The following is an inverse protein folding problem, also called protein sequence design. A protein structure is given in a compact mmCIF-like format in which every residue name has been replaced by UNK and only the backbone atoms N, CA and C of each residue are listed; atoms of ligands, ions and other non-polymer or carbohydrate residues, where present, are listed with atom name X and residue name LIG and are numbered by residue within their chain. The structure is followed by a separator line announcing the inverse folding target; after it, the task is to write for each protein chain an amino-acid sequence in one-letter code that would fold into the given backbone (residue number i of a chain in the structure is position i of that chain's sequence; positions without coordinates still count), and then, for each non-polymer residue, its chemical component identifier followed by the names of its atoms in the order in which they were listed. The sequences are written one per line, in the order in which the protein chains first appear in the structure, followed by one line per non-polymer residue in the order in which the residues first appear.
data_IF_178871353905
#
_entry.id   IF_178871353905
#
_cell.length_a   1.000
_cell.length_b   1.000
_cell.length_c   1.000
_cell.angle_alpha   90.00
_cell.angle_beta   90.00
_cell.angle_gamma   90.00
#
_symmetry.space_group_name_H-M   'P 1'
#
loop_
_entity.id
_entity.type
_entity.pdbx_description
1 polymer ?
#
# COMPACT_ATOMS: atom_id res chain seq x y z
N UNK A 1 4.93 15.35 18.24
CA UNK A 1 4.85 13.64 17.48
C UNK A 1 3.91 12.67 17.29
N UNK A 2 2.86 12.87 18.04
CA UNK A 2 1.43 11.84 18.23
C UNK A 2 0.69 12.78 17.20
N UNK A 3 0.51 13.74 17.45
CA UNK A 3 -0.71 14.55 16.57
C UNK A 3 0.10 14.82 15.13
N UNK A 4 1.10 14.85 14.49
CA UNK A 4 1.80 14.85 13.64
C UNK A 4 2.03 13.48 12.72
N UNK A 5 2.46 12.47 13.52
CA UNK A 5 1.99 11.17 12.81
C UNK A 5 0.89 10.89 12.61
N UNK A 6 -0.42 11.45 13.45
CA UNK A 6 -2.12 10.98 12.81
C UNK A 6 -2.25 11.96 11.95
N UNK A 7 -1.86 13.37 11.64
CA UNK A 7 -1.82 14.49 10.17
C UNK A 7 -1.48 13.18 9.08
N UNK A 8 -0.59 12.57 9.18
CA UNK A 8 0.36 12.25 7.96
C UNK A 8 -0.33 11.03 7.69
N UNK A 9 -0.94 10.29 8.46
CA UNK A 9 -1.69 8.71 8.31
C UNK A 9 -2.81 9.40 7.88
N UNK A 10 -3.78 10.42 8.06
CA UNK A 10 -4.93 10.63 7.72
C UNK A 10 -4.47 11.32 6.71
N UNK A 11 -3.45 11.71 5.97
CA UNK A 11 -3.19 12.44 4.65
C UNK A 11 -3.45 11.67 4.07
N UNK A 12 -2.25 10.31 4.34
CA UNK A 12 -2.39 9.52 3.22
C UNK A 12 -3.80 8.38 2.97
N UNK A 13 -4.46 8.34 4.03
CA UNK A 13 -5.77 7.95 3.64
C UNK A 13 -6.88 8.42 2.78
N UNK A 14 -6.91 10.47 2.87
CA UNK A 14 -7.49 10.85 1.96
C UNK A 14 -6.99 10.45 0.92
N UNK A 15 -5.60 10.37 0.75
CA UNK A 15 -5.29 10.27 -0.96
C UNK A 15 -5.35 9.17 -1.31
N UNK A 16 -5.59 7.52 -0.94
CA UNK A 16 -6.59 6.51 -1.28
C UNK A 16 -7.83 6.86 -1.37
N UNK A 17 -8.37 7.57 -0.77
CA UNK A 17 -9.93 7.70 -0.58
C UNK A 17 -10.32 8.35 -1.94
N UNK A 18 -9.64 9.35 -2.11
CA UNK A 18 -9.78 10.32 -3.35
C UNK A 18 -9.35 10.01 -5.40
N UNK A 19 -8.66 8.70 -4.78
CA UNK A 19 -7.71 7.68 -5.73
C UNK A 19 -9.12 7.86 -6.62
N UNK A 20 -8.97 7.45 -8.26
CA UNK A 20 -10.58 7.08 -8.96
C UNK A 20 -10.17 5.84 -9.02
N UNK A 21 -9.34 4.77 -8.61
CA UNK A 21 -9.18 4.16 -8.70
C UNK A 21 -9.41 2.76 -7.16
N UNK A 22 -10.19 1.34 -7.28
CA UNK A 22 -10.05 0.74 -6.26
C UNK A 22 -9.22 -0.29 -5.98
N UNK A 23 -8.42 -0.60 -7.18
CA UNK A 23 -7.18 -1.72 -7.25
C UNK A 23 -6.37 -1.05 -6.81
N UNK A 24 -5.91 -1.46 -5.25
CA UNK A 24 -4.44 -1.13 -4.72
C UNK A 24 -3.15 -2.44 -5.03
N UNK A 25 -2.35 -2.27 -5.44
CA UNK A 25 -0.80 -3.45 -5.42
C UNK A 25 -0.66 -2.65 -4.17
N UNK A 26 -0.48 -4.17 -3.35
CA UNK A 26 0.22 -3.81 -2.00
C UNK A 26 1.65 -4.38 -1.67
N UNK A 27 2.60 -3.97 -2.22
CA UNK A 27 4.29 -4.33 -1.90
C UNK A 27 4.33 -4.12 -0.49
N UNK A 28 5.12 -5.85 -0.26
CA UNK A 28 5.36 -5.45 1.43
C UNK A 28 7.12 -6.57 1.52
N UNK A 29 7.67 -6.06 2.31
CA UNK A 29 8.82 -7.76 2.87
C UNK A 29 8.24 -8.90 3.17
N UNK A 30 9.12 -9.75 2.86
CA UNK A 30 8.84 -11.30 2.94
C UNK A 30 9.77 -11.52 4.17
N UNK A 31 9.22 -10.59 5.52
CA UNK A 31 9.88 -10.94 7.03
C UNK A 31 8.20 -11.10 7.66
N UNK A 32 8.31 -11.11 8.81
CA UNK A 32 7.25 -11.20 10.08
C UNK A 32 6.75 -9.94 10.21
N UNK A 33 6.98 -8.69 9.69
CA UNK A 33 7.15 -7.37 10.07
C UNK A 33 6.01 -6.89 8.95
N UNK A 34 6.70 -7.18 7.50
CA UNK A 34 6.47 -7.14 6.06
C UNK A 34 4.80 -7.86 5.96
N UNK A 35 4.74 -9.26 6.41
CA UNK A 35 3.81 -9.96 6.42
C UNK A 35 2.64 -9.91 7.02
N UNK A 36 2.41 -9.19 8.69
CA UNK A 36 1.74 -8.88 9.37
C UNK A 36 0.89 -7.54 8.91
N UNK A 37 1.71 -6.52 8.63
CA UNK A 37 1.49 -5.36 7.99
C UNK A 37 0.86 -5.25 6.69
N UNK A 38 0.93 -6.28 6.25
CA UNK A 38 0.45 -6.72 4.63
C UNK A 38 -1.29 -7.05 4.85
N UNK A 39 -1.04 -7.98 6.28
CA UNK A 39 -2.59 -8.44 6.15
C UNK A 39 -3.61 -7.86 7.65
N UNK A 40 -2.98 -7.14 7.68
CA UNK A 40 -3.67 -5.45 8.60
C UNK A 40 -4.14 -4.61 7.37
N UNK A 41 -3.62 -3.93 6.64
CA UNK A 41 -3.96 -3.03 5.34
C UNK A 41 -4.59 -4.11 4.56
N UNK A 42 -4.13 -5.31 3.78
CA UNK A 42 -5.60 -5.88 3.03
C UNK A 42 -6.61 -5.97 3.79
N UNK A 43 -7.08 -6.42 4.84
CA UNK A 43 -8.11 -7.21 5.90
C UNK A 43 -8.86 -5.85 5.78
N UNK A 44 -8.03 -4.51 6.29
CA UNK A 44 -9.30 -3.04 6.88
C UNK A 44 -9.43 -2.19 5.24
N UNK A 45 -8.72 -2.38 4.46
CA UNK A 45 -9.22 -1.99 3.09
C UNK A 45 -10.46 -2.89 2.37
N UNK A 46 -9.70 -4.07 2.53
CA UNK A 46 -11.20 -5.02 1.67
C UNK A 46 -11.98 -4.85 2.32
N UNK A 47 -11.88 -3.94 3.47
CA UNK A 47 -13.76 -3.95 4.11
C UNK A 47 -14.36 -2.29 3.89
N UNK A 48 -13.22 -1.79 3.46
CA UNK A 48 -13.60 -0.54 2.56
C UNK A 48 -14.11 -0.52 0.60
N UNK A 49 -13.89 -2.11 0.78
CA UNK A 49 -14.34 -2.45 -1.17
C UNK A 49 -13.07 -2.25 -1.54
N UNK A 50 -11.99 -1.99 -1.12
CA UNK A 50 -11.08 -1.84 -2.49
C UNK A 50 -10.17 -3.67 -2.93
N UNK A 51 -10.34 -3.87 -3.94
CA UNK A 51 -9.74 -4.54 -4.40
C UNK A 51 -8.23 -5.04 -4.41
N UNK A 52 -7.09 -5.92 -4.03
CA UNK A 52 -5.98 -6.07 -3.35
C UNK A 52 -4.96 -6.73 -4.00
N UNK A 53 -4.22 -6.34 -4.55
CA UNK A 53 -3.05 -7.23 -4.91
C UNK A 53 -1.83 -7.37 -3.73
N UNK A 54 -1.28 -8.65 -3.10
CA UNK A 54 -0.50 -8.14 -2.07
C UNK A 54 0.75 -9.01 -2.92
N UNK A 55 1.56 -8.08 -2.97
CA UNK A 55 2.95 -8.96 -4.02
C UNK A 55 4.24 -9.04 -2.39
N UNK A 56 4.86 -9.64 -2.11
CA UNK A 56 5.96 -9.82 -1.11
C UNK A 56 7.40 -9.13 -2.02
N UNK A 57 8.02 -8.62 -1.69
CA UNK A 57 9.56 -8.15 -2.17
C UNK A 57 11.05 -8.20 -1.11
N UNK A 58 11.71 -9.30 -1.33
CA UNK A 58 12.96 -9.27 -0.45
C UNK A 58 13.50 -8.02 -0.47
N UNK A 59 13.57 -7.54 -1.64
CA UNK A 59 14.13 -5.74 -1.64
C UNK A 59 13.62 -4.94 -2.77
N UNK A 60 13.88 -3.81 -2.59
CA UNK A 60 13.04 -2.76 -3.16
C UNK A 60 14.66 -2.42 -4.48
N UNK A 61 14.71 -3.61 -5.06
CA UNK A 61 16.15 -3.01 -6.06
C UNK A 61 15.78 -2.44 -7.33
N UNK A 62 16.65 -1.30 -7.80
CA UNK A 62 15.96 -0.72 -8.78
C UNK A 62 15.28 -1.40 -10.10
N UNK A 63 15.63 -2.15 -10.61
CA UNK A 63 14.87 -2.76 -11.60
C UNK A 63 13.56 -3.10 -11.57
N UNK A 64 13.42 -3.37 -10.24
CA UNK A 64 12.08 -3.61 -9.82
C UNK A 64 11.02 -2.37 -9.64
N UNK A 65 11.68 -1.72 -8.51
CA UNK A 65 11.06 -0.01 -8.71
C UNK A 65 10.68 0.64 -9.72
N UNK A 66 11.40 0.20 -11.01
CA UNK A 66 11.21 0.66 -11.99
C UNK A 66 10.03 0.12 -12.60
N UNK A 67 10.08 -1.28 -12.36
CA UNK A 67 8.93 -1.93 -13.33
C UNK A 67 7.49 -1.19 -12.41
N UNK A 68 7.90 -1.36 -11.05
CA UNK A 68 6.25 -1.11 -10.38
C UNK A 68 5.88 0.30 -10.73
N UNK A 69 6.77 1.64 -10.94
CA UNK A 69 6.68 3.05 -10.81
C UNK A 69 5.81 3.12 -12.46
N UNK A 70 6.15 2.08 -13.47
CA UNK A 70 5.58 2.26 -14.54
C UNK A 70 4.47 2.12 -14.68
N UNK A 71 3.77 1.58 -13.64
CA UNK A 71 2.42 0.96 -13.30
C UNK A 71 1.48 2.36 -13.41
N UNK A 72 0.63 2.06 -13.98
CA UNK A 72 -0.36 3.35 -14.13
C UNK A 72 -2.35 2.99 -13.94
N UNK A 73 -2.53 3.54 -13.16
CA UNK A 73 -4.14 3.90 -12.96
C UNK A 73 -4.45 3.01 -11.63
N UNK A 74 -3.63 2.34 -10.86
CA UNK A 74 -3.69 1.88 -9.82
C UNK A 74 -3.01 2.57 -8.35
N UNK A 75 -3.41 2.82 -7.11
CA UNK A 75 -3.10 2.54 -6.15
C UNK A 75 -1.46 1.31 -5.90
N UNK A 76 -0.40 2.64 -4.89
CA UNK A 76 0.69 1.32 -5.14
C UNK A 76 1.31 1.78 -3.74
N UNK A 77 0.70 0.54 -2.75
CA UNK A 77 1.57 0.85 -1.51
C UNK A 77 2.62 0.26 -0.60
#
# INVERSE_FOLDING_TARGET
MHDELKERMTRAIDAIINWPSNLINLFHHNDTDGLTSAAILKKALEREGYTIKTISLEKPYPAVLKRIFEMTGQIII
#
